data_IF_601508236133
#
_entry.id   IF_601508236133
#
_cell.length_a   1.000
_cell.length_b   1.000
_cell.length_c   1.000
_cell.angle_alpha   90.00
_cell.angle_beta   90.00
_cell.angle_gamma   90.00
#
_symmetry.space_group_name_H-M   'P 1'
#
loop_
_entity.id
_entity.type
_entity.pdbx_description
1 polymer ?
#
# COMPACT_ATOMS: atom_id res chain seq x y z
N UNK A 1 5.55 -11.78 -32.62
CA UNK A 1 5.35 -13.23 -31.57
C UNK A 1 4.64 -12.95 -30.34
N UNK A 2 3.66 -14.12 -30.66
CA UNK A 2 3.34 -14.69 -29.18
C UNK A 2 4.05 -14.86 -27.98
N UNK A 3 3.75 -14.30 -26.96
CA UNK A 3 4.15 -15.54 -25.95
C UNK A 3 3.71 -16.76 -25.59
N UNK A 4 4.22 -17.46 -24.89
CA UNK A 4 3.80 -19.06 -24.57
C UNK A 4 2.54 -18.26 -23.36
N UNK A 5 1.64 -19.58 -23.51
CA UNK A 5 0.43 -19.79 -22.85
C UNK A 5 0.84 -19.37 -21.65
N UNK A 6 1.58 -19.81 -20.70
CA UNK A 6 1.62 -19.45 -19.65
C UNK A 6 2.54 -18.78 -18.82
N UNK A 7 2.88 -17.60 -19.88
CA UNK A 7 3.52 -16.27 -20.57
C UNK A 7 2.36 -15.56 -20.26
N UNK A 8 1.42 -15.93 -20.99
CA UNK A 8 0.25 -14.70 -21.10
C UNK A 8 -0.85 -15.42 -19.67
N UNK A 9 -0.88 -16.35 -19.21
CA UNK A 9 -1.58 -16.72 -18.46
C UNK A 9 -1.19 -16.00 -16.84
N UNK A 10 0.43 -16.09 -17.32
CA UNK A 10 0.82 -15.39 -15.94
C UNK A 10 0.62 -13.29 -15.98
N UNK A 11 0.76 -13.01 -17.12
CA UNK A 11 0.47 -11.53 -17.97
C UNK A 11 -0.98 -11.27 -17.33
N UNK A 12 -1.80 -11.87 -17.57
CA UNK A 12 -3.44 -11.83 -17.51
C UNK A 12 -3.85 -11.66 -16.20
N UNK A 13 -3.32 -12.64 -15.42
CA UNK A 13 -4.44 -13.52 -14.41
C UNK A 13 -3.16 -13.15 -12.98
N UNK A 14 -1.81 -12.42 -13.15
CA UNK A 14 -1.23 -12.13 -11.87
C UNK A 14 -2.30 -11.09 -10.61
N UNK A 15 -2.51 -11.77 -9.66
CA UNK A 15 -3.04 -10.30 -8.59
C UNK A 15 -2.52 -9.40 -8.18
N UNK A 16 -3.12 -8.30 -8.78
CA UNK A 16 -3.06 -6.99 -8.37
C UNK A 16 -3.73 -6.45 -7.29
N UNK A 17 -2.98 -5.72 -5.88
CA UNK A 17 -3.23 -5.11 -5.27
C UNK A 17 -3.90 -3.74 -5.18
N UNK A 18 -4.93 -3.92 -4.16
CA UNK A 18 -5.78 -2.54 -4.25
C UNK A 18 -5.17 -1.83 -2.93
N UNK A 19 -4.51 -1.84 -2.24
CA UNK A 19 -4.22 -1.29 -1.18
C UNK A 19 -3.88 0.27 -1.38
N UNK A 20 -4.70 1.12 -0.57
CA UNK A 20 -4.69 1.99 0.02
C UNK A 20 -3.85 2.78 1.08
N UNK A 21 -3.56 4.68 1.61
CA UNK A 21 -3.55 5.11 2.33
C UNK A 21 -4.34 6.18 2.62
N UNK A 22 -4.72 5.87 3.92
CA UNK A 22 -4.97 7.41 4.33
C UNK A 22 -4.20 7.99 5.55
N UNK A 23 -4.08 9.03 5.25
CA UNK A 23 -3.25 9.82 6.49
C UNK A 23 -4.05 10.62 7.54
N UNK A 24 -3.56 10.79 8.26
CA UNK A 24 -4.66 11.71 9.65
C UNK A 24 -3.76 12.00 10.09
N UNK A 25 -3.64 13.95 10.08
CA UNK A 25 -2.56 14.26 11.25
C UNK A 25 -3.69 15.14 12.35
N UNK A 26 -2.91 15.03 13.57
CA UNK A 26 -3.05 15.63 14.84
C UNK A 26 -1.85 16.47 14.93
N UNK A 27 -2.67 17.05 15.75
CA UNK A 27 -1.32 18.42 16.97
C UNK A 27 -0.82 17.73 17.62
N UNK A 28 -0.60 16.72 18.27
CA UNK A 28 0.18 15.68 18.64
C UNK A 28 0.08 14.51 18.56
N UNK A 29 1.02 13.94 18.88
CA UNK A 29 1.59 12.02 18.75
C UNK A 29 0.61 11.10 20.02
N UNK A 30 -0.84 12.03 20.24
CA UNK A 30 -1.71 11.05 21.53
C UNK A 30 -1.60 9.74 21.40
N UNK A 31 -1.12 9.01 21.10
CA UNK A 31 -0.87 7.27 20.90
C UNK A 31 0.22 7.10 21.37
N UNK A 32 1.29 8.00 22.17
CA UNK A 32 2.30 8.07 22.65
C UNK A 32 2.23 8.56 24.04
N UNK A 33 0.95 9.11 24.15
CA UNK A 33 0.91 8.99 25.48
C UNK A 33 0.44 8.54 26.60
N UNK A 34 1.14 9.06 27.86
CA UNK A 34 1.04 7.64 28.74
C UNK A 34 -0.88 7.44 29.42
N UNK A 35 -1.40 6.25 29.46
CA UNK A 35 -2.50 6.11 30.11
C UNK A 35 -3.64 6.19 28.54
N UNK A 36 -3.15 6.54 27.78
CA UNK A 36 -3.93 6.53 25.92
C UNK A 36 -4.66 4.84 25.92
N UNK A 37 -3.40 4.13 26.00
CA UNK A 37 -3.81 2.64 25.41
C UNK A 37 -3.14 2.21 26.90
N UNK A 38 -2.92 0.36 27.54
CA UNK A 38 -2.36 -0.20 28.54
C UNK A 38 -1.28 0.44 28.38
N UNK A 39 -0.15 0.98 27.02
CA UNK A 39 1.47 1.29 27.33
C UNK A 39 1.28 2.57 25.86
N UNK A 40 2.09 3.39 26.24
CA UNK A 40 2.30 4.37 24.41
C UNK A 40 2.81 3.62 23.36
N UNK A 41 1.56 3.71 22.64
CA UNK A 41 1.53 3.00 21.17
C UNK A 41 2.97 3.41 20.39
N UNK A 42 4.25 3.13 20.02
CA UNK A 42 5.15 3.76 19.29
C UNK A 42 4.99 2.98 17.58
N UNK A 43 4.23 2.23 17.14
CA UNK A 43 4.43 1.61 15.85
C UNK A 43 3.15 1.25 15.23
N UNK A 44 2.94 0.24 15.59
CA UNK A 44 1.46 -0.54 14.78
C UNK A 44 0.20 -0.70 15.50
N UNK A 45 -0.69 -0.28 15.09
CA UNK A 45 -2.00 -1.11 15.66
C UNK A 45 -2.58 -1.55 14.50
N UNK A 46 -3.11 -3.08 14.99
CA UNK A 46 -4.27 -3.64 14.04
C UNK A 46 -5.14 -4.21 14.15
N UNK A 47 -6.38 -4.03 14.11
CA UNK A 47 -7.73 -4.42 14.04
C UNK A 47 -8.42 -4.65 13.22
N UNK A 48 -9.86 -5.22 13.23
CA UNK A 48 -10.88 -5.90 12.76
C UNK A 48 -11.62 -4.36 12.05
N UNK A 49 -11.85 -3.50 12.31
CA UNK A 49 -12.31 -2.47 11.74
C UNK A 49 -11.78 -2.01 10.31
N UNK A 50 -12.38 -1.20 10.00
CA UNK A 50 -12.42 -0.73 8.24
C UNK A 50 -10.74 -0.25 8.38
N UNK A 51 -10.24 0.58 9.18
CA UNK A 51 -9.06 0.78 9.57
C UNK A 51 -8.05 0.30 9.61
N UNK A 52 -8.02 -1.03 9.75
CA UNK A 52 -7.29 -1.92 9.70
C UNK A 52 -5.60 -1.84 10.43
N UNK A 53 -5.07 -1.65 9.41
CA UNK A 53 -3.27 -1.43 10.20
C UNK A 53 -3.68 0.17 10.09
N UNK A 54 -2.83 0.71 10.99
CA UNK A 54 -2.24 1.79 11.62
C UNK A 54 -1.01 2.07 12.23
N UNK A 55 -0.53 2.98 11.23
CA UNK A 55 1.55 3.08 12.16
C UNK A 55 1.62 4.52 12.17
N UNK A 56 2.99 5.13 12.53
CA UNK A 56 2.95 6.73 12.92
C UNK A 56 3.98 6.34 12.37
N UNK A 57 3.80 7.76 11.14
CA UNK A 57 4.44 7.85 9.56
C UNK A 57 5.58 9.26 10.37
N UNK A 58 5.00 9.46 11.46
CA UNK A 58 6.08 10.40 12.04
C UNK A 58 7.77 9.91 13.16
N UNK A 59 7.71 8.53 12.81
CA UNK A 59 8.44 8.34 14.11
C UNK A 59 10.05 8.59 13.32
N UNK A 60 11.02 9.33 14.41
CA UNK A 60 11.91 9.97 14.05
C UNK A 60 11.87 11.61 13.45
N UNK A 61 10.77 12.17 13.20
CA UNK A 61 10.88 13.49 13.04
C UNK A 61 10.73 14.14 14.38
N UNK A 62 11.55 15.51 13.63
CA UNK A 62 11.25 16.96 15.31
C UNK A 62 9.97 17.19 15.17
N UNK A 63 9.40 17.79 16.46
CA UNK A 63 7.98 18.37 16.39
C UNK A 63 7.28 17.70 17.41
N UNK A 64 6.00 18.20 17.90
CA UNK A 64 4.73 17.25 18.20
C UNK A 64 3.40 16.82 17.62
N UNK A 65 3.48 17.30 16.26
CA UNK A 65 2.32 16.84 15.58
C UNK A 65 2.75 15.47 15.13
N UNK A 66 1.68 14.74 14.65
CA UNK A 66 2.05 13.26 14.40
C UNK A 66 0.70 13.19 13.03
N UNK A 67 1.46 12.42 12.55
CA UNK A 67 0.30 11.40 11.38
C UNK A 67 0.16 10.32 11.34
N UNK A 68 -1.06 9.56 11.35
CA UNK A 68 -1.43 8.19 11.93
C UNK A 68 -1.88 8.03 10.40
N UNK A 69 -1.09 6.35 9.87
CA UNK A 69 -1.35 5.86 8.19
C UNK A 69 -2.83 4.85 8.78
N UNK A 70 -3.42 4.90 7.89
CA UNK A 70 -4.66 3.96 8.11
C UNK A 70 -4.34 3.24 6.32
N UNK A 71 -3.60 1.91 6.70
CA UNK A 71 -3.11 0.81 5.21
C UNK A 71 -4.64 0.00 5.35
N UNK A 72 -4.95 0.04 4.12
CA UNK A 72 -6.12 -1.25 3.74
C UNK A 72 -6.18 -1.85 2.65
N UNK A 73 -6.60 -2.63 2.36
CA UNK A 73 -6.38 -3.91 0.94
C UNK A 73 -7.40 -3.95 0.75
N UNK A 74 -7.78 -5.47 -0.19
CA UNK A 74 -8.58 -5.79 -0.81
C UNK A 74 -10.16 -5.18 -0.99
N UNK A 75 -11.37 -5.87 -0.74
CA UNK A 75 -12.68 -4.86 -0.59
C UNK A 75 -12.64 -3.51 -0.05
N UNK A 76 -11.96 -3.44 1.07
CA UNK A 76 -11.53 -1.94 2.10
C UNK A 76 -11.15 -0.74 1.21
N UNK A 77 -9.88 -1.72 0.79
CA UNK A 77 -9.17 -0.33 -0.15
C UNK A 77 -9.44 -0.19 -1.36
N UNK A 78 -9.98 -0.85 -2.17
CA UNK A 78 -11.32 -1.00 -3.50
C UNK A 78 -12.11 -0.03 -3.00
N UNK A 79 -12.86 0.09 -1.99
CA UNK A 79 -13.67 0.87 -1.68
C UNK A 79 -13.69 2.52 -1.72
N UNK A 80 -12.37 2.76 -1.69
CA UNK A 80 -12.36 4.10 -1.63
C UNK A 80 -12.37 4.38 -3.31
N UNK A 81 -13.26 5.69 -3.67
CA UNK A 81 -13.33 6.31 -4.92
C UNK A 81 -13.25 8.16 -4.97
N UNK A 82 -12.65 7.88 -4.93
CA UNK A 82 -11.51 9.79 -4.68
C UNK A 82 -12.10 10.28 -6.36
N UNK A 83 -12.34 11.67 -5.98
CA UNK A 83 -12.01 12.07 -7.55
C UNK A 83 -10.51 12.61 -8.13
N UNK A 84 -9.46 11.54 -7.73
CA UNK A 84 -8.22 11.99 -7.68
C UNK A 84 -7.74 10.93 -7.12
N UNK A 85 -6.68 10.23 -7.50
CA UNK A 85 -6.17 8.76 -7.28
C UNK A 85 -5.03 9.74 -6.24
N UNK A 86 -4.88 10.79 -6.26
CA UNK A 86 -3.65 11.33 -4.70
C UNK A 86 -4.61 12.79 -4.79
N UNK A 87 -5.20 13.19 -3.02
CA UNK A 87 -6.10 14.03 -2.77
C UNK A 87 -5.68 14.57 -1.27
N UNK A 88 -6.08 15.94 -1.12
CA UNK A 88 -5.95 15.89 0.14
C UNK A 88 -7.50 16.45 0.84
N UNK A 89 -7.48 16.68 2.28
CA UNK A 89 -8.82 17.21 2.81
C UNK A 89 -9.05 18.75 2.08
N UNK A 90 -7.87 19.50 1.83
CA UNK A 90 -8.02 20.71 1.54
C UNK A 90 -9.09 20.83 -0.06
N UNK A 91 -8.58 19.95 -1.10
CA UNK A 91 -8.88 19.79 -2.16
C UNK A 91 -10.40 18.87 -2.08
N UNK A 92 -10.51 17.68 -1.56
CA UNK A 92 -11.61 16.75 -1.47
C UNK A 92 -12.73 16.38 -0.33
N UNK A 93 -14.29 16.99 -0.70
CA UNK A 93 -14.83 16.56 0.31
C UNK A 93 -14.91 15.00 0.67
N UNK A 94 -14.68 14.27 -0.42
CA UNK A 94 -14.40 12.67 -0.33
C UNK A 94 -13.20 12.56 0.91
N UNK A 95 -12.13 13.36 0.38
CA UNK A 95 -11.18 12.87 1.50
C UNK A 95 -11.73 13.23 3.11
N UNK A 96 -12.47 14.29 2.94
CA UNK A 96 -12.62 14.78 4.47
C UNK A 96 -13.95 13.70 4.73
N UNK A 97 -14.85 13.31 3.65
CA UNK A 97 -15.73 11.93 4.55
C UNK A 97 -14.84 11.06 5.44
N UNK A 98 -13.76 10.42 4.46
CA UNK A 98 -13.10 9.03 4.89
C UNK A 98 -12.74 9.38 5.92
N UNK A 99 -11.94 10.73 5.82
CA UNK A 99 -11.12 10.75 7.43
C UNK A 99 -11.88 11.05 8.54
N UNK A 100 -13.35 11.31 8.35
CA UNK A 100 -14.50 11.85 9.53
C UNK A 100 -14.76 10.24 10.10
N UNK A 101 -15.01 9.14 8.44
CA UNK A 101 -15.10 7.75 9.41
C UNK A 101 -14.29 6.94 9.87
N UNK A 102 -13.17 7.20 9.57
CA UNK A 102 -11.53 6.66 10.22
C UNK A 102 -11.41 7.34 11.31
N UNK A 103 -11.80 9.14 11.73
CA UNK A 103 -11.93 8.67 13.17
C UNK A 103 -12.75 8.40 13.89
N UNK A 104 -14.09 7.85 13.51
CA UNK A 104 -14.95 7.29 14.42
C UNK A 104 -14.45 6.05 14.74
N UNK A 105 -13.88 5.39 14.03
CA UNK A 105 -13.02 3.82 13.93
C UNK A 105 -12.22 3.82 15.32
N UNK A 106 -10.99 5.11 15.01
CA UNK A 106 -10.06 4.97 15.78
C UNK A 106 -10.63 5.65 17.27
N UNK A 107 -11.33 6.66 17.16
CA UNK A 107 -11.86 6.74 18.68
C UNK A 107 -12.80 5.70 19.64
N UNK A 108 -12.80 4.45 18.99
CA UNK A 108 -13.04 3.52 19.57
C UNK A 108 -11.52 2.84 19.78
N UNK A 109 -10.66 2.77 19.43
CA UNK A 109 -9.21 2.17 19.52
C UNK A 109 -8.34 2.97 20.69
N UNK A 110 -8.48 4.20 20.23
CA UNK A 110 -8.01 5.53 20.88
C UNK A 110 -9.12 6.68 21.64
N UNK A 111 -9.29 6.23 22.77
CA UNK A 111 -10.37 7.65 23.13
C UNK A 111 -10.07 8.31 23.13
N UNK A 112 -10.33 9.14 22.50
CA UNK A 112 -10.64 11.14 22.76
C UNK A 112 -9.24 11.44 21.62
N UNK A 113 -8.95 10.56 20.89
CA UNK A 113 -7.64 11.00 19.55
C UNK A 113 -8.59 12.15 18.63
N UNK A 114 -10.50 12.07 18.64
CA UNK A 114 -10.64 12.96 17.48
C UNK A 114 -10.03 14.50 18.17
N UNK A 115 -10.37 15.16 19.28
CA UNK A 115 -10.23 16.33 19.80
C UNK A 115 -8.11 16.77 19.78
N UNK A 116 -7.37 16.11 18.61
CA UNK A 116 -6.31 16.44 18.41
C UNK A 116 -6.38 16.48 16.86
N UNK A 117 -7.34 15.98 15.97
CA UNK A 117 -7.57 16.17 14.90
C UNK A 117 -7.11 17.49 14.45
N UNK A 118 -6.47 17.53 13.06
CA UNK A 118 -5.64 19.09 13.06
C UNK A 118 -7.16 19.34 11.68
N UNK A 119 -7.82 18.63 10.50
CA UNK A 119 -8.50 18.64 9.76
C UNK A 119 -7.99 18.54 8.89
N UNK A 120 -6.34 17.75 8.87
CA UNK A 120 -6.07 17.48 7.27
C UNK A 120 -5.85 16.23 7.75
N UNK A 121 -6.30 15.67 6.09
CA UNK A 121 -5.95 14.69 5.66
C UNK A 121 -5.43 14.37 4.34
N UNK A 122 -4.76 13.09 4.27
CA UNK A 122 -4.34 12.68 2.54
C UNK A 122 -4.74 11.45 2.28
N UNK A 123 -5.17 11.26 1.08
CA UNK A 123 -5.52 9.37 0.57
C UNK A 123 -4.68 9.54 -0.59
N UNK A 124 -3.68 8.30 -0.46
CA UNK A 124 -2.87 7.83 -1.56
C UNK A 124 -3.99 6.49 -2.19
N UNK A 125 -4.63 6.51 -3.41
CA UNK A 125 -5.69 5.47 -3.91
C UNK A 125 -4.72 4.87 -5.05
N UNK A 126 -3.47 4.45 -5.48
CA UNK A 126 -2.98 3.86 -6.72
C UNK A 126 -3.67 2.76 -7.48
N UNK A 127 -4.88 2.65 -7.21
CA UNK A 127 -5.62 1.47 -7.62
C UNK A 127 -6.60 2.93 -9.01
N UNK A 128 -6.72 3.45 -8.51
CA UNK A 128 -7.01 4.87 -9.25
C UNK A 128 -6.63 5.67 -10.32
N UNK A 129 -5.23 5.28 -10.33
CA UNK A 129 -3.96 5.82 -11.27
C UNK A 129 -4.22 5.53 -12.53
N UNK A 130 -4.52 5.56 -13.70
CA UNK A 130 -4.25 5.07 -14.85
C UNK A 130 -3.09 4.19 -15.48
N UNK A 131 -1.56 4.47 -14.48
CA UNK A 131 -0.48 4.52 -14.74
C UNK A 131 -0.38 3.14 -13.79
N UNK A 132 -0.32 2.88 -12.69
CA UNK A 132 -0.43 2.09 -11.49
C UNK A 132 -1.57 1.07 -11.59
N UNK A 133 -2.81 1.10 -11.85
CA UNK A 133 -3.93 0.41 -11.66
C UNK A 133 -3.75 -0.09 -10.74
N UNK A 134 -2.55 -0.37 -9.68
CA UNK A 134 -2.79 -0.92 -8.40
C UNK A 134 -1.79 -0.80 -7.39
N UNK A 135 -1.79 -1.28 -6.24
CA UNK A 135 -0.54 -1.15 -5.35
C UNK A 135 0.72 -1.93 -5.87
N UNK A 136 0.73 -3.14 -5.65
CA UNK A 136 1.81 -4.20 -5.96
C UNK A 136 1.16 -5.33 -6.23
N UNK A 137 1.87 -6.38 -6.88
CA UNK A 137 1.76 -7.78 -7.28
C UNK A 137 1.68 -8.58 -5.70
N UNK A 138 0.11 -9.69 -5.93
CA UNK A 138 -0.25 -10.10 -4.94
C UNK A 138 -0.65 -11.81 -5.97
N UNK A 139 -0.31 -12.51 -5.09
CA UNK A 139 -0.55 -14.50 -5.20
C UNK A 139 -2.46 -14.31 -5.28
N UNK A 140 -3.12 -14.72 -5.84
CA UNK A 140 -4.21 -15.48 -5.94
C UNK A 140 -4.13 -17.01 -5.70
N UNK A 141 -5.42 -17.35 -5.17
CA UNK A 141 -5.42 -18.85 -4.55
C UNK A 141 -5.13 -19.18 -6.20
N UNK A 142 -4.31 -20.76 -5.93
CA UNK A 142 -3.59 -21.38 -7.30
C UNK A 142 -2.62 -20.89 -8.30
N UNK A 143 -2.25 -19.34 -8.03
CA UNK A 143 -1.58 -18.90 -9.01
C UNK A 143 -0.14 -19.27 -8.99
N UNK A 144 0.37 -19.43 -7.29
CA UNK A 144 1.60 -19.53 -7.16
C UNK A 144 1.73 -21.19 -7.75
N UNK A 145 0.90 -21.80 -7.65
CA UNK A 145 1.08 -23.56 -8.28
C UNK A 145 1.28 -23.50 -9.56
N UNK A 146 0.07 -22.28 -10.00
CA UNK A 146 0.61 -22.49 -11.74
C UNK A 146 1.44 -21.67 -12.53
N UNK A 147 1.68 -20.76 -11.92
CA UNK A 147 3.03 -19.78 -12.62
C UNK A 147 3.88 -19.35 -11.87
N UNK A 148 4.19 -19.28 -10.22
CA UNK A 148 5.17 -18.77 -9.82
C UNK A 148 6.10 -19.04 -10.04
N UNK A 149 7.36 -17.59 -10.36
CA UNK A 149 8.55 -17.78 -10.55
C UNK A 149 8.49 -17.99 -12.61
N UNK A 150 7.15 -18.06 -13.15
CA UNK A 150 7.44 -17.85 -14.59
C UNK A 150 7.27 -16.04 -15.01
N UNK A 151 6.73 -15.34 -13.94
CA UNK A 151 6.48 -14.32 -14.37
C UNK A 151 7.73 -13.24 -15.04
N UNK A 152 9.30 -13.99 -14.51
CA UNK A 152 10.45 -13.79 -14.74
C UNK A 152 11.17 -13.92 -15.91
N UNK A 153 10.35 -15.20 -16.18
CA UNK A 153 10.79 -16.33 -17.99
C UNK A 153 11.35 -15.36 -18.94
N UNK A 154 12.46 -14.78 -19.53
CA UNK A 154 12.87 -14.43 -20.74
C UNK A 154 11.36 -15.38 -21.99
N UNK A 155 11.34 -14.34 -22.89
CA UNK A 155 9.96 -14.99 -24.08
C UNK A 155 11.19 -14.41 -25.53
N UNK A 156 11.58 -15.24 -26.12
CA UNK A 156 12.35 -14.38 -27.15
C UNK A 156 13.80 -13.36 -26.56
N UNK A 157 13.87 -12.26 -27.40
CA UNK A 157 14.54 -11.27 -26.98
C UNK A 157 13.84 -10.45 -25.51
N UNK A 158 12.69 -10.90 -25.60
CA UNK A 158 11.99 -9.77 -24.09
C UNK A 158 12.10 -10.50 -23.11
N UNK A 159 13.16 -9.51 -22.18
CA UNK A 159 13.27 -10.02 -20.76
C UNK A 159 12.36 -9.47 -19.70
N UNK A 160 11.89 -9.76 -18.89
CA UNK A 160 11.32 -9.02 -17.85
C UNK A 160 11.49 -8.75 -16.26
N UNK A 161 11.03 -7.70 -15.63
CA UNK A 161 11.40 -7.17 -14.33
C UNK A 161 10.09 -6.54 -13.83
N UNK A 162 10.83 -6.53 -12.69
CA UNK A 162 10.45 -5.93 -11.41
C UNK A 162 9.71 -6.27 -10.39
N UNK A 163 9.12 -6.16 -9.23
CA UNK A 163 9.20 -6.69 -7.94
C UNK A 163 8.26 -8.18 -8.29
N UNK A 164 7.11 -8.19 -9.34
CA UNK A 164 6.25 -8.94 -9.52
C UNK A 164 7.13 -10.55 -10.23
N UNK A 165 8.28 -10.42 -10.47
CA UNK A 165 9.12 -11.29 -10.80
C UNK A 165 10.43 -12.00 -10.10
N UNK A 166 10.30 -11.28 -8.62
CA UNK A 166 10.77 -11.09 -7.69
C UNK A 166 10.20 -12.46 -6.73
N UNK A 167 10.88 -13.62 -6.51
CA UNK A 167 10.69 -14.70 -5.90
C UNK A 167 10.59 -14.47 -4.16
N UNK A 168 11.68 -13.78 -4.02
CA UNK A 168 12.63 -13.36 -2.54
C UNK A 168 11.84 -12.36 -1.88
N UNK A 169 10.93 -10.93 -2.79
CA UNK A 169 10.74 -9.93 -2.26
C UNK A 169 9.51 -9.10 -3.03
N UNK A 170 8.71 -10.38 -3.70
CA UNK A 170 7.49 -9.86 -4.41
C UNK A 170 6.58 -8.62 -3.57
N UNK A 171 6.24 -7.54 -4.08
CA UNK A 171 5.73 -6.82 -3.64
C UNK A 171 6.74 -5.63 -2.71
N UNK A 172 7.86 -5.63 -2.50
CA UNK A 172 8.96 -4.66 -2.12
C UNK A 172 9.32 -3.92 -3.31
N UNK A 173 10.27 -2.67 -2.77
CA UNK A 173 11.00 -2.32 -3.88
C UNK A 173 12.31 -2.91 -3.79
N UNK A 174 13.15 -4.02 -2.61
CA UNK A 174 14.13 -4.88 -3.26
C UNK A 174 14.03 -5.83 -4.28
N UNK A 175 12.86 -6.33 -3.81
CA UNK A 175 11.98 -6.98 -5.32
C UNK A 175 12.31 -6.12 -6.69
N UNK A 176 11.94 -5.22 -6.59
CA UNK A 176 12.04 -4.78 -8.11
C UNK A 176 13.70 -4.10 -8.74
N UNK A 177 14.54 -4.12 -7.61
CA UNK A 177 15.77 -3.46 -7.44
C UNK A 177 16.50 -5.01 -7.81
N UNK A 178 16.47 -5.65 -7.45
CA UNK A 178 16.97 -6.98 -7.29
C UNK A 178 17.01 -7.34 -8.65
N UNK A 179 15.61 -7.56 -9.28
CA UNK A 179 15.34 -7.76 -10.46
C UNK A 179 16.20 -7.19 -11.26
N UNK A 180 16.03 -5.75 -11.68
CA UNK A 180 16.56 -4.92 -12.42
C UNK A 180 18.19 -5.34 -12.93
N UNK A 181 18.50 -5.32 -11.38
CA UNK A 181 20.00 -6.02 -11.53
C UNK A 181 20.08 -7.34 -12.40
N UNK A 182 19.39 -8.33 -12.23
CA UNK A 182 19.25 -9.70 -12.75
C UNK A 182 19.32 -9.86 -13.99
N UNK A 183 18.20 -9.08 -14.65
CA UNK A 183 17.83 -8.66 -16.29
C UNK A 183 19.22 -7.73 -16.46
N UNK A 184 19.24 -7.03 -16.22
CA UNK A 184 20.63 -6.28 -16.76
C UNK A 184 21.70 -7.33 -16.35
N UNK A 185 22.48 -7.93 -15.14
CA UNK A 185 23.15 -9.41 -15.62
C UNK A 185 22.94 -10.11 -16.82
N UNK A 186 21.71 -10.86 -17.55
CA UNK A 186 21.16 -11.40 -18.40
C UNK A 186 21.35 -11.04 -20.07
N UNK A 187 21.52 -9.84 -20.00
CA UNK A 187 21.80 -8.99 -21.53
C UNK A 187 22.86 -8.82 -21.33
N UNK A 188 23.93 -8.21 -20.46
CA UNK A 188 25.42 -8.61 -20.74
C UNK A 188 26.30 -9.97 -20.98
N UNK A 189 25.40 -10.66 -20.56
CA UNK A 189 25.74 -12.20 -21.09
C UNK A 189 26.01 -12.53 -22.45
N UNK A 190 25.10 -11.89 -23.22
CA UNK A 190 24.17 -11.84 -24.62
C UNK A 190 25.22 -11.04 -25.73
N UNK A 191 25.93 -10.13 -24.99
CA UNK A 191 26.49 -9.33 -25.78
C UNK A 191 28.41 -9.66 -26.17
#
# INVERSE_FOLDING_TARGET
AGFDDLKQTAITQLGYGTNSKLFLQFDRRYWREQGVWPQPNNSLITTDLDIRVLWDSTQGQDGEKGVLVSFTGGSIGAAYTPDKPYSTSDESAKVREYAHRSLQQLELVLPGISAHYTGKAALSYPTGDPYLLGSYSCWRVGQYTLFGGYEGVRQGPIHFSGEHCSIQAQGYMEGGASEGIRVAREILQEI
#
